data_IF_149298946324
#
_entry.id   IF_149298946324
#
_cell.length_a   1.000
_cell.length_b   1.000
_cell.length_c   1.000
_cell.angle_alpha   90.00
_cell.angle_beta   90.00
_cell.angle_gamma   90.00
#
_symmetry.space_group_name_H-M   'P 1'
#
loop_
_entity.id
_entity.type
_entity.pdbx_description
1 polymer ?
#
# COMPACT_ATOMS: atom_id res chain seq x y z
N UNK A 1 31.39 -39.33 4.86
CA UNK A 1 30.23 -38.44 5.42
C UNK A 1 30.50 -37.19 5.77
N UNK A 2 30.57 -36.28 4.37
CA UNK A 2 30.78 -34.85 4.58
C UNK A 2 29.60 -34.18 4.63
N UNK A 3 29.49 -33.13 6.22
CA UNK A 3 28.48 -32.78 6.92
C UNK A 3 28.24 -31.41 5.47
N UNK A 4 27.18 -31.80 4.56
CA UNK A 4 26.82 -30.51 3.55
C UNK A 4 26.85 -29.00 4.49
N UNK A 5 27.41 -28.14 4.96
CA UNK A 5 27.18 -27.22 5.13
C UNK A 5 26.04 -26.55 4.38
N UNK A 6 25.03 -26.38 4.72
CA UNK A 6 24.00 -25.74 4.06
C UNK A 6 24.15 -24.18 4.25
N UNK A 7 24.77 -23.55 3.50
CA UNK A 7 25.07 -22.52 3.14
C UNK A 7 23.55 -22.03 3.08
N UNK A 8 22.37 -21.62 4.03
CA UNK A 8 21.82 -20.72 4.21
C UNK A 8 22.29 -19.40 4.36
N UNK A 9 22.77 -19.22 3.00
CA UNK A 9 23.04 -17.86 2.16
C UNK A 9 22.24 -16.76 3.08
N UNK A 10 23.18 -16.42 3.94
CA UNK A 10 22.85 -14.90 4.77
C UNK A 10 22.73 -13.68 3.35
N UNK A 11 21.23 -13.98 2.92
CA UNK A 11 20.64 -13.13 2.32
C UNK A 11 20.73 -11.31 3.39
N UNK A 12 21.91 -11.02 3.56
CA UNK A 12 22.30 -9.78 3.53
C UNK A 12 20.82 -8.99 2.83
N UNK A 13 20.13 -7.99 4.05
CA UNK A 13 19.18 -7.39 3.81
C UNK A 13 19.06 -6.62 2.36
N UNK A 14 18.72 -7.03 1.64
CA UNK A 14 18.90 -6.13 0.17
C UNK A 14 18.19 -4.88 0.28
N UNK A 15 18.74 -3.85 -0.03
CA UNK A 15 18.48 -2.34 0.12
C UNK A 15 16.95 -2.34 -0.50
N UNK A 16 15.81 -1.75 0.37
CA UNK A 16 14.66 -1.82 0.04
C UNK A 16 14.04 -1.97 -1.28
N UNK A 17 14.67 -0.99 -2.09
CA UNK A 17 13.95 -0.59 -3.57
C UNK A 17 14.58 -1.88 -4.53
N UNK A 18 16.10 -2.54 -4.10
CA UNK A 18 16.23 -3.34 -5.39
C UNK A 18 15.32 -4.43 -4.87
N UNK A 19 14.83 -5.09 -4.04
CA UNK A 19 13.99 -6.79 -3.69
C UNK A 19 12.37 -6.18 -5.07
N UNK A 20 12.08 -4.82 -4.41
CA UNK A 20 11.02 -4.41 -5.57
C UNK A 20 10.94 -4.20 -6.96
N UNK A 21 12.70 -4.30 -7.32
CA UNK A 21 12.97 -4.01 -8.53
C UNK A 21 13.24 -5.50 -9.33
N UNK A 22 13.40 -6.36 -8.34
CA UNK A 22 13.47 -7.86 -8.74
C UNK A 22 12.49 -8.63 -8.86
N UNK A 23 11.80 -8.23 -8.57
CA UNK A 23 10.22 -8.54 -7.57
C UNK A 23 9.45 -8.15 -9.45
N UNK A 24 9.69 -6.77 -10.18
CA UNK A 24 9.10 -6.48 -10.97
C UNK A 24 9.37 -6.89 -12.10
N UNK A 25 11.02 -7.18 -12.43
CA UNK A 25 11.44 -7.96 -13.06
C UNK A 25 11.27 -9.38 -13.66
N UNK A 26 11.17 -10.13 -12.58
CA UNK A 26 10.77 -11.55 -12.77
C UNK A 26 9.26 -11.58 -13.32
N UNK A 27 8.43 -10.80 -12.61
CA UNK A 27 6.96 -10.42 -13.53
C UNK A 27 7.33 -10.21 -14.37
N UNK A 28 7.94 -9.42 -15.34
CA UNK A 28 8.26 -8.85 -16.22
C UNK A 28 8.35 -9.95 -17.56
N UNK A 29 9.55 -10.57 -17.02
CA UNK A 29 10.10 -11.83 -17.78
C UNK A 29 9.30 -12.71 -17.82
N UNK A 30 8.67 -13.39 -17.15
CA UNK A 30 7.17 -14.35 -17.36
C UNK A 30 6.61 -14.00 -18.12
N UNK A 31 6.09 -12.25 -17.88
CA UNK A 31 5.21 -12.16 -19.05
C UNK A 31 5.67 -11.92 -20.23
N UNK A 32 6.63 -11.30 -20.61
CA UNK A 32 7.45 -11.49 -21.91
C UNK A 32 7.20 -12.68 -23.06
N UNK A 33 7.42 -13.85 -21.78
CA UNK A 33 7.91 -15.73 -21.94
C UNK A 33 6.27 -15.61 -22.56
N UNK A 34 5.34 -15.39 -21.58
CA UNK A 34 4.38 -15.99 -22.19
C UNK A 34 3.22 -15.05 -23.56
N UNK A 35 3.96 -13.49 -24.13
CA UNK A 35 3.89 -13.07 -25.31
C UNK A 35 4.53 -13.90 -26.05
N UNK A 36 5.99 -14.61 -26.43
CA UNK A 36 6.71 -15.24 -26.78
C UNK A 36 6.01 -16.52 -27.46
N UNK A 37 5.46 -17.02 -26.52
CA UNK A 37 4.41 -18.30 -26.67
C UNK A 37 3.47 -18.03 -27.53
N UNK A 38 2.88 -17.35 -27.11
CA UNK A 38 1.55 -16.84 -27.80
C UNK A 38 1.75 -16.45 -29.29
N UNK A 39 2.74 -15.62 -29.49
CA UNK A 39 3.29 -15.28 -30.84
C UNK A 39 3.64 -16.92 -31.30
N UNK A 40 4.27 -17.78 -31.17
CA UNK A 40 4.66 -18.54 -31.41
C UNK A 40 3.74 -19.93 -32.04
N UNK A 41 2.55 -19.80 -31.14
CA UNK A 41 1.36 -20.26 -31.28
C UNK A 41 0.19 -19.92 -32.31
N UNK A 42 0.74 -18.62 -32.94
CA UNK A 42 0.20 -18.14 -34.05
C UNK A 42 0.27 -18.48 -35.34
N UNK A 43 -0.91 -18.77 -35.76
CA UNK A 43 -1.06 -18.95 -37.60
C UNK A 43 -0.53 -17.95 -38.75
N UNK A 44 -0.19 -18.26 -39.86
CA UNK A 44 0.12 -17.04 -41.07
C UNK A 44 -0.84 -16.15 -40.87
N UNK A 45 -2.40 -16.27 -40.65
CA UNK A 45 -3.34 -15.64 -41.02
C UNK A 45 -3.52 -14.90 -39.58
N UNK A 46 -3.30 -15.51 -38.55
CA UNK A 46 -3.52 -14.38 -37.09
C UNK A 46 -2.30 -13.42 -37.39
N UNK A 47 -1.01 -14.07 -37.75
CA UNK A 47 0.24 -12.76 -37.78
C UNK A 47 -0.18 -11.65 -38.82
N UNK A 48 -0.85 -11.78 -40.06
CA UNK A 48 -1.42 -10.83 -40.66
C UNK A 48 -2.40 -10.41 -40.61
N UNK A 49 -3.51 -10.64 -39.94
CA UNK A 49 -4.58 -10.14 -39.92
C UNK A 49 -5.12 -9.68 -38.84
N UNK A 50 -5.65 -8.56 -38.41
CA UNK A 50 -5.61 -7.69 -36.70
C UNK A 50 -6.80 -8.57 -35.96
N UNK A 51 -8.10 -8.76 -36.52
CA UNK A 51 -9.27 -10.09 -36.10
C UNK A 51 -9.29 -10.78 -35.70
N UNK A 52 -8.01 -11.49 -36.89
CA UNK A 52 -7.36 -13.17 -36.09
C UNK A 52 -6.76 -13.17 -35.27
N UNK A 53 -5.64 -12.16 -34.91
CA UNK A 53 -5.15 -11.99 -33.79
C UNK A 53 -6.03 -11.02 -32.35
N UNK A 54 -6.48 -10.32 -32.59
CA UNK A 54 -7.54 -10.53 -31.19
C UNK A 54 -8.09 -11.52 -30.81
N UNK A 55 -8.97 -12.34 -31.78
CA UNK A 55 -9.67 -13.23 -31.51
C UNK A 55 -8.60 -14.50 -30.70
N UNK A 56 -7.47 -14.74 -31.15
CA UNK A 56 -6.62 -15.49 -31.04
C UNK A 56 -6.27 -14.97 -29.48
N UNK A 57 -5.90 -14.35 -28.74
CA UNK A 57 -5.43 -13.82 -28.23
C UNK A 57 -5.91 -13.70 -27.11
N UNK A 58 -7.73 -12.99 -27.07
CA UNK A 58 -8.30 -13.57 -26.08
C UNK A 58 -9.15 -14.92 -26.07
N UNK A 59 -8.55 -15.35 -26.95
CA UNK A 59 -8.86 -17.00 -26.69
C UNK A 59 -7.85 -18.03 -25.62
N UNK A 60 -6.41 -17.06 -26.09
CA UNK A 60 -5.37 -17.54 -25.49
C UNK A 60 -5.03 -17.43 -23.92
N UNK A 61 -5.55 -16.06 -24.18
CA UNK A 61 -5.45 -15.42 -22.09
C UNK A 61 -6.93 -15.91 -21.50
N UNK A 62 -7.88 -16.17 -21.99
CA UNK A 62 -9.10 -17.07 -20.88
C UNK A 62 -8.55 -18.37 -20.91
N UNK A 63 -7.90 -18.85 -22.15
CA UNK A 63 -7.27 -20.35 -21.52
C UNK A 63 -6.13 -20.87 -20.46
N UNK A 64 -5.32 -19.37 -20.53
CA UNK A 64 -4.40 -19.42 -19.45
C UNK A 64 -5.25 -18.90 -17.90
N UNK A 65 -6.33 -17.87 -18.02
CA UNK A 65 -6.98 -17.79 -16.95
C UNK A 65 -8.18 -18.72 -15.96
N UNK A 66 -8.60 -19.28 -17.28
CA UNK A 66 -9.32 -20.70 -16.75
C UNK A 66 -8.39 -22.02 -15.96
N UNK A 67 -6.94 -21.68 -16.51
CA UNK A 67 -5.83 -22.67 -15.71
C UNK A 67 -5.23 -21.80 -14.54
N UNK A 68 -5.10 -20.65 -14.70
CA UNK A 68 -4.79 -19.98 -12.65
C UNK A 68 -5.93 -20.08 -12.06
N UNK A 69 -7.19 -19.88 -12.34
CA UNK A 69 -8.18 -19.82 -11.92
C UNK A 69 -8.65 -21.68 -11.82
N UNK A 70 -8.76 -21.61 -11.19
CA UNK A 70 -9.25 -23.40 -10.84
C UNK A 70 -10.82 -23.62 -10.72
N UNK A 71 -10.97 -23.49 -11.19
CA UNK A 71 -12.71 -23.51 -10.74
C UNK A 71 -13.08 -24.75 -9.29
N UNK A 72 -13.28 -24.40 -8.28
CA UNK A 72 -14.15 -24.58 -7.04
C UNK A 72 -14.68 -26.25 -7.77
N UNK A 73 -13.67 -27.23 -7.78
CA UNK A 73 -14.52 -28.29 -7.90
C UNK A 73 -15.61 -29.12 -6.65
N UNK A 74 -16.70 -28.77 -7.17
CA UNK A 74 -17.79 -29.55 -5.69
C UNK A 74 -17.92 -28.66 -4.17
N UNK A 75 -18.89 -27.86 -4.25
CA UNK A 75 -19.60 -27.69 -2.75
C UNK A 75 -18.58 -27.09 -1.94
N UNK A 76 -17.76 -26.01 -1.98
CA UNK A 76 -17.65 -25.16 -0.37
C UNK A 76 -15.58 -25.16 -0.14
N UNK A 77 -15.35 -25.59 -1.33
CA UNK A 77 -13.80 -25.12 -0.68
C UNK A 77 -13.43 -23.94 -2.11
N UNK A 78 -13.42 -22.80 -1.27
CA UNK A 78 -12.91 -21.14 -2.04
C UNK A 78 -11.13 -21.75 -2.12
N UNK A 79 -11.05 -21.88 -3.60
CA UNK A 79 -9.65 -21.66 -3.68
C UNK A 79 -9.26 -20.51 -3.93
N UNK A 80 -8.27 -19.77 -3.46
CA UNK A 80 -7.53 -18.74 -3.63
C UNK A 80 -7.15 -18.73 -5.27
N UNK A 81 -7.61 -17.66 -5.66
CA UNK A 81 -6.99 -17.44 -7.59
C UNK A 81 -5.28 -17.79 -7.14
N UNK A 82 -4.80 -18.03 -8.12
CA UNK A 82 -2.89 -17.91 -8.65
C UNK A 82 -2.96 -16.48 -8.97
N UNK A 83 -2.89 -15.39 -7.75
CA UNK A 83 -3.06 -13.51 -8.26
C UNK A 83 -1.40 -13.89 -9.00
N UNK A 84 -0.18 -14.19 -8.49
CA UNK A 84 0.28 -14.31 -9.01
C UNK A 84 0.90 -14.30 -10.80
N UNK A 85 0.16 -15.63 -11.01
CA UNK A 85 -0.15 -16.18 -12.56
C UNK A 85 -1.20 -14.99 -13.53
N UNK A 86 -2.17 -14.44 -12.15
CA UNK A 86 -3.16 -13.73 -13.35
C UNK A 86 -2.60 -12.23 -13.73
N UNK A 87 -1.34 -11.46 -12.36
CA UNK A 87 -1.09 -10.55 -12.43
C UNK A 87 0.05 -10.61 -13.72
N UNK A 88 0.66 -11.62 -14.07
CA UNK A 88 1.53 -11.83 -15.53
C UNK A 88 0.39 -12.42 -16.49
N UNK A 89 -0.31 -12.70 -16.70
CA UNK A 89 -1.11 -13.04 -17.46
C UNK A 89 -1.84 -11.61 -17.85
N UNK A 90 -2.47 -10.08 -17.32
CA UNK A 90 -2.78 -9.32 -17.56
C UNK A 90 -2.06 -8.47 -17.86
N UNK A 91 -0.32 -8.45 -17.59
CA UNK A 91 0.64 -7.73 -18.03
C UNK A 91 1.09 -8.13 -19.35
N UNK A 92 1.14 -9.27 -19.58
CA UNK A 92 0.91 -9.97 -21.11
C UNK A 92 -0.08 -9.45 -21.92
N UNK A 93 -1.21 -9.37 -21.46
CA UNK A 93 -2.50 -9.31 -21.90
C UNK A 93 -2.12 -8.13 -22.50
N UNK A 94 -1.49 -6.63 -21.82
CA UNK A 94 -1.04 -5.02 -22.12
C UNK A 94 -0.28 -5.33 -23.19
N UNK A 95 0.86 -6.18 -23.01
CA UNK A 95 1.94 -6.02 -23.71
C UNK A 95 1.03 -6.59 -24.97
N UNK A 96 0.59 -7.69 -25.82
CA UNK A 96 0.04 -8.23 -26.83
C UNK A 96 -1.36 -7.21 -27.32
N UNK A 97 -1.60 -6.10 -26.47
CA UNK A 97 -2.74 -5.41 -27.26
C UNK A 97 -2.35 -4.49 -28.50
N UNK A 98 -3.03 -4.67 -29.27
CA UNK A 98 -2.43 -3.96 -30.33
C UNK A 98 -2.51 -2.66 -29.77
N UNK A 99 -1.25 -1.48 -30.04
CA UNK A 99 -2.15 -0.18 -29.64
C UNK A 99 -3.01 0.88 -31.18
N UNK A 100 -2.82 1.95 -30.57
CA UNK A 100 -3.92 2.58 -31.54
C UNK A 100 -3.32 2.80 -32.86
N UNK A 101 -3.64 2.97 -34.24
CA UNK A 101 -3.22 3.03 -35.18
C UNK A 101 -2.17 1.66 -35.98
N UNK A 102 -1.91 1.31 -35.12
CA UNK A 102 -1.51 -0.28 -35.45
C UNK A 102 -2.19 -1.40 -36.47
N UNK A 103 -1.79 -0.91 -37.66
CA UNK A 103 -2.38 -2.00 -38.72
C UNK A 103 -2.08 -3.53 -38.59
N UNK A 104 -0.65 -3.96 -38.04
CA UNK A 104 -0.53 -5.34 -38.41
C UNK A 104 -0.14 -5.99 -37.39
N UNK A 105 -0.79 -6.95 -36.67
CA UNK A 105 0.16 -7.45 -35.56
C UNK A 105 1.53 -7.66 -35.52
N UNK A 106 2.42 -7.25 -34.18
CA UNK A 106 4.03 -7.11 -33.86
C UNK A 106 4.19 -7.85 -33.26
N UNK A 107 5.06 -8.78 -33.50
CA UNK A 107 5.57 -9.75 -32.02
C UNK A 107 6.07 -9.05 -31.09
N UNK A 108 6.07 -9.10 -29.66
CA UNK A 108 6.56 -7.89 -28.76
C UNK A 108 8.24 -8.46 -28.58
N UNK A 109 8.94 -7.69 -28.18
CA UNK A 109 10.51 -7.31 -28.37
C UNK A 109 10.46 -7.48 -26.86
N UNK A 110 11.82 -7.53 -26.50
CA UNK A 110 12.26 -7.22 -25.08
C UNK A 110 12.55 -6.13 -25.09
N UNK A 111 12.85 -5.14 -25.96
CA UNK A 111 12.52 -3.63 -25.92
C UNK A 111 11.54 -3.31 -25.86
N UNK A 112 10.43 -3.60 -26.07
CA UNK A 112 8.93 -3.34 -25.79
C UNK A 112 8.31 -3.18 -24.40
N UNK A 113 9.56 -4.19 -23.83
CA UNK A 113 9.11 -4.35 -22.37
C UNK A 113 9.82 -3.10 -21.24
N UNK A 114 8.96 -2.60 -20.49
CA UNK A 114 9.66 -1.67 -19.64
C UNK A 114 10.49 -2.32 -18.07
N UNK A 115 11.36 -2.91 -18.73
CA UNK A 115 11.88 -3.31 -17.35
C UNK A 115 12.62 -2.46 -16.91
N UNK A 116 12.42 -2.84 -15.12
CA UNK A 116 12.77 -1.41 -14.13
C UNK A 116 14.37 -1.69 -14.35
N UNK A 117 14.83 -0.21 -13.82
CA UNK A 117 16.19 0.05 -13.87
C UNK A 117 16.73 0.96 -12.34
N UNK A 118 17.71 1.03 -12.09
CA UNK A 118 17.72 1.75 -10.76
C UNK A 118 17.77 3.20 -10.61
N UNK A 119 17.18 3.78 -11.65
CA UNK A 119 16.25 4.71 -11.63
C UNK A 119 14.51 5.20 -11.71
N UNK A 120 14.29 3.68 -12.12
CA UNK A 120 12.70 3.51 -11.45
C UNK A 120 12.27 3.46 -10.54
N UNK A 121 11.27 4.93 -10.65
CA UNK A 121 10.34 4.93 -8.81
C UNK A 121 8.89 4.69 -8.95
N UNK A 122 8.67 4.46 -10.48
CA UNK A 122 6.95 3.97 -10.48
C UNK A 122 6.76 2.46 -10.71
N UNK A 123 5.98 1.73 -10.11
CA UNK A 123 5.80 0.55 -9.95
C UNK A 123 4.90 0.14 -10.30
N UNK A 124 4.23 -0.75 -11.58
CA UNK A 124 2.97 -0.55 -11.59
C UNK A 124 2.09 -2.30 -11.37
N UNK A 125 1.05 -2.22 -10.43
CA UNK A 125 0.61 -3.00 -9.98
C UNK A 125 -0.70 -3.57 -11.03
N UNK A 126 -1.44 -4.48 -11.26
CA UNK A 126 -2.80 -4.99 -11.27
C UNK A 126 -3.87 -3.55 -11.27
N UNK A 127 -4.39 -3.41 -10.33
CA UNK A 127 -5.10 -2.38 -9.56
C UNK A 127 -4.49 -0.83 -9.07
N UNK A 128 -3.58 -0.88 -9.15
CA UNK A 128 -2.50 0.36 -8.53
C UNK A 128 -1.57 0.79 -9.39
N UNK A 129 -0.68 1.74 -8.53
CA UNK A 129 1.18 1.59 -8.73
C UNK A 129 1.29 1.92 -7.25
N UNK A 130 2.49 2.05 -7.34
CA UNK A 130 3.67 2.38 -6.02
C UNK A 130 5.06 3.51 -6.84
N UNK A 131 4.59 4.53 -6.06
CA UNK A 131 5.66 5.65 -6.44
C UNK A 131 6.66 6.15 -5.71
N UNK A 132 7.66 5.87 -5.58
CA UNK A 132 9.01 6.50 -5.16
C UNK A 132 9.45 7.92 -5.25
N UNK A 133 9.34 9.18 -4.39
CA UNK A 133 9.17 10.09 -4.73
C UNK A 133 11.26 10.19 -3.87
N UNK A 134 11.94 10.49 -4.68
CA UNK A 134 13.12 10.54 -4.00
C UNK A 134 13.70 11.98 -3.66
N UNK A 135 12.79 12.96 -4.22
CA UNK A 135 12.72 14.53 -3.85
C UNK A 135 12.69 14.78 -2.09
N UNK A 136 11.29 14.50 -2.30
CA UNK A 136 10.23 14.52 -0.58
C UNK A 136 10.69 13.15 0.24
N UNK A 137 11.35 11.93 0.00
CA UNK A 137 11.69 10.94 0.35
C UNK A 137 10.22 10.17 0.95
N UNK A 138 9.42 10.49 0.13
CA UNK A 138 7.64 9.98 0.34
C UNK A 138 7.44 8.95 -0.78
N UNK A 139 6.61 7.83 -0.65
CA UNK A 139 5.93 6.68 -1.07
C UNK A 139 4.25 6.96 -1.16
N UNK A 140 4.30 7.09 -2.46
CA UNK A 140 2.56 7.13 -2.72
C UNK A 140 2.25 5.67 -3.19
N UNK A 141 1.02 4.98 -2.16
CA UNK A 141 0.27 3.82 -2.57
C UNK A 141 -1.05 4.11 -3.47
N UNK A 142 -1.19 4.04 -4.73
CA UNK A 142 -2.77 4.31 -5.15
C UNK A 142 -2.88 3.06 -5.87
N UNK A 143 -3.99 3.03 -5.17
CA UNK A 143 -4.35 1.79 -5.75
C UNK A 143 -6.34 2.26 -6.26
N UNK A 144 -6.54 1.96 -7.30
CA UNK A 144 -7.97 1.63 -7.98
C UNK A 144 -9.40 1.72 -7.28
N UNK A 145 -10.15 2.31 -7.54
CA UNK A 145 -11.45 2.34 -6.84
C UNK A 145 -11.89 0.94 -7.25
N UNK A 146 -12.54 0.49 -6.31
CA UNK A 146 -12.97 -0.95 -6.47
C UNK A 146 -13.36 -1.56 -4.90
N UNK A 147 -14.46 -2.23 -4.90
CA UNK A 147 -15.01 -2.98 -3.55
C UNK A 147 -13.87 -3.85 -3.34
N UNK A 148 -12.93 -4.76 -3.53
CA UNK A 148 -11.95 -5.41 -3.06
C UNK A 148 -10.16 -4.97 -3.80
N UNK A 149 -10.33 -3.69 -4.69
CA UNK A 149 -8.82 -3.11 -5.30
C UNK A 149 -7.57 -3.22 -4.20
N UNK A 150 -7.91 -2.97 -2.67
CA UNK A 150 -6.98 -2.97 -1.81
C UNK A 150 -6.15 -4.04 -1.42
N UNK A 151 -7.21 -5.55 -1.16
CA UNK A 151 -7.08 -6.60 -1.11
C UNK A 151 -6.03 -7.22 -2.23
N UNK A 152 -6.35 -7.20 -3.41
CA UNK A 152 -6.19 -7.88 -4.66
C UNK A 152 -4.71 -6.99 -4.94
N UNK A 153 -4.62 -5.19 -4.92
CA UNK A 153 -3.73 -4.90 -4.71
C UNK A 153 -2.54 -5.01 -3.70
N UNK A 154 -2.73 -5.43 -2.73
CA UNK A 154 -1.70 -6.05 -1.42
C UNK A 154 -1.48 -7.68 -1.29
N UNK A 155 -2.57 -8.29 -2.28
CA UNK A 155 -2.11 -9.76 -2.98
C UNK A 155 -1.16 -9.56 -3.70
N UNK A 156 -0.51 -8.67 -4.82
CA UNK A 156 0.75 -8.58 -5.93
C UNK A 156 1.76 -8.95 -5.18
N UNK A 157 1.98 -10.05 -5.61
CA UNK A 157 3.63 -10.36 -5.14
C UNK A 157 4.32 -8.74 -4.95
N UNK A 158 4.70 -8.05 -5.75
CA UNK A 158 5.35 -6.94 -5.96
C UNK A 158 4.93 -5.70 -5.07
N UNK A 159 3.89 -6.15 -4.83
CA UNK A 159 3.39 -5.10 -3.56
C UNK A 159 3.92 -6.14 -1.79
N UNK A 160 3.54 -7.12 -2.18
CA UNK A 160 4.12 -7.86 -1.01
C UNK A 160 5.72 -7.76 -0.15
N UNK A 161 6.44 -7.54 -1.73
CA UNK A 161 8.02 -7.29 -1.52
C UNK A 161 8.09 -6.03 -0.84
N UNK A 162 7.23 -4.73 -1.34
CA UNK A 162 7.21 -3.51 -0.86
C UNK A 162 7.29 -3.26 0.34
N UNK A 163 6.28 -3.65 1.14
CA UNK A 163 5.71 -3.55 2.36
C UNK A 163 6.06 -4.79 3.65
N UNK A 164 7.65 -5.86 2.76
CA UNK A 164 8.50 -6.13 3.52
C UNK A 164 9.50 -5.25 3.53
N UNK A 165 9.83 -5.09 2.14
CA UNK A 165 11.04 -4.03 2.50
C UNK A 165 10.69 -2.36 3.45
N UNK A 166 9.55 -2.39 3.38
CA UNK A 166 8.88 -0.99 4.01
C UNK A 166 8.94 -0.78 5.38
N UNK A 167 9.02 -2.28 5.90
CA UNK A 167 8.45 -2.85 7.38
C UNK A 167 9.89 -3.36 7.83
N UNK A 168 11.05 -3.19 6.69
CA UNK A 168 12.80 -3.55 7.79
C UNK A 168 13.28 -2.09 7.55
N UNK A 169 12.74 -1.06 7.06
CA UNK A 169 13.24 0.27 7.30
C UNK A 169 13.68 0.91 8.40
N UNK A 170 14.67 1.03 9.00
CA UNK A 170 15.23 2.04 10.14
C UNK A 170 14.84 3.16 10.49
N UNK A 171 13.43 3.77 11.14
CA UNK A 171 12.77 4.81 10.87
C UNK A 171 13.38 5.82 11.72
N UNK A 172 13.93 7.30 11.79
CA UNK A 172 14.06 8.34 12.38
C UNK A 172 13.26 8.71 12.98
N UNK A 173 13.13 9.90 14.37
CA UNK A 173 11.88 11.01 14.13
C UNK A 173 11.68 11.46 13.46
N UNK A 174 10.17 11.63 13.18
CA UNK A 174 9.92 12.69 12.21
C UNK A 174 9.63 12.09 11.27
N UNK A 175 9.70 10.84 10.89
CA UNK A 175 9.87 9.76 9.53
C UNK A 175 8.56 8.52 9.65
N UNK A 176 8.27 7.84 8.57
CA UNK A 176 6.88 7.15 8.48
C UNK A 176 5.56 7.52 8.10
N UNK A 177 4.73 7.08 8.27
CA UNK A 177 3.37 7.42 7.92
C UNK A 177 2.11 6.83 7.80
N UNK A 178 1.04 6.86 6.87
CA UNK A 178 0.19 6.09 7.45
C UNK A 178 -0.77 5.82 5.80
N UNK A 179 -0.73 4.79 5.56
CA UNK A 179 -1.44 4.32 4.27
C UNK A 179 -3.33 4.53 4.71
N UNK A 180 -3.65 5.38 3.91
CA UNK A 180 -5.23 5.38 4.00
C UNK A 180 -6.01 5.03 2.82
N UNK A 181 -6.96 3.96 2.86
CA UNK A 181 -7.89 3.66 1.98
C UNK A 181 -8.99 4.10 2.36
N UNK A 182 -9.98 4.04 0.64
CA UNK A 182 -11.39 4.38 0.69
C UNK A 182 -11.71 2.95 0.62
N UNK A 183 -13.05 2.89 0.44
CA UNK A 183 -14.06 2.02 -0.27
C UNK A 183 -15.15 2.25 -0.53
N UNK A 184 -16.30 1.49 -1.64
CA UNK A 184 -17.64 2.31 -2.20
C UNK A 184 -18.23 2.29 -1.30
N UNK A 185 -18.81 1.63 0.17
CA UNK A 185 -19.36 1.84 0.87
C UNK A 185 -18.99 2.42 1.80
N UNK A 186 -17.90 3.33 1.79
CA UNK A 186 -17.37 4.65 2.67
C UNK A 186 -18.02 5.75 1.61
N UNK A 187 -18.17 5.88 0.54
CA UNK A 187 -18.53 6.97 0.21
C UNK A 187 -20.13 6.76 0.23
N UNK A 188 -21.41 5.65 -0.02
CA UNK A 188 -22.08 5.96 0.14
C UNK A 188 -23.18 6.77 1.96
N UNK A 189 -22.29 6.49 2.63
CA UNK A 189 -22.62 6.75 3.53
C UNK A 189 -22.95 8.09 3.94
N UNK A 190 -23.78 8.83 3.06
CA UNK A 190 -24.15 10.65 3.15
C UNK A 190 -24.45 11.14 4.10
N UNK A 191 -24.61 10.54 5.94
CA UNK A 191 -24.75 11.01 6.96
C UNK A 191 -23.48 11.73 7.09
N UNK A 192 -23.85 12.78 7.98
CA UNK A 192 -22.27 13.57 8.74
C UNK A 192 -21.52 12.35 9.66
N UNK A 193 -20.43 11.97 9.10
CA UNK A 193 -19.72 11.14 9.57
C UNK A 193 -19.34 9.99 8.90
N UNK A 194 -20.64 9.65 7.85
CA UNK A 194 -20.28 8.23 7.53
C UNK A 194 -18.87 7.62 6.27
N UNK A 195 -18.41 8.81 5.84
CA UNK A 195 -17.37 7.83 4.68
C UNK A 195 -16.15 8.75 5.32
N UNK A 196 -15.28 7.96 6.33
CA UNK A 196 -13.90 8.35 6.44
C UNK A 196 -12.82 7.47 5.72
N UNK A 197 -12.19 8.20 5.38
CA UNK A 197 -10.76 7.14 4.90
C UNK A 197 -10.63 6.17 6.16
N UNK A 198 -10.42 5.26 5.91
CA UNK A 198 -9.22 4.35 6.88
C UNK A 198 -8.22 4.15 6.94
N UNK A 199 -7.35 3.41 7.54
CA UNK A 199 -5.87 3.34 7.67
C UNK A 199 -5.76 2.17 7.85
N UNK A 200 -5.20 1.51 6.54
CA UNK A 200 -4.98 0.40 6.28
C UNK A 200 -3.84 -0.16 6.69
N UNK A 201 -2.41 0.66 6.89
CA UNK A 201 -1.18 0.14 7.56
C UNK A 201 -0.62 1.64 8.00
N UNK A 202 -0.26 1.34 9.21
CA UNK A 202 1.16 2.51 9.19
C UNK A 202 2.39 2.22 9.59
N UNK A 203 3.48 3.26 9.47
CA UNK A 203 5.09 2.81 10.23
C UNK A 203 5.67 3.93 10.48
N UNK A 204 6.49 3.43 11.31
CA UNK A 204 7.72 4.81 11.74
C UNK A 204 7.00 5.23 12.74
N UNK A 205 8.02 5.97 13.39
CA UNK A 205 6.92 6.99 14.63
C UNK A 205 5.97 8.04 13.83
N UNK A 206 5.52 8.95 13.20
CA UNK A 206 4.46 9.66 12.46
C UNK A 206 3.46 8.19 12.77
N UNK A 207 3.42 7.31 11.83
CA UNK A 207 2.48 6.39 11.92
C UNK A 207 1.70 5.70 13.35
N UNK A 208 2.89 5.44 14.16
CA UNK A 208 2.46 5.03 15.47
C UNK A 208 1.79 6.27 15.96
N UNK A 209 2.14 8.01 15.79
CA UNK A 209 1.38 8.47 16.79
C UNK A 209 -0.03 8.81 16.06
N UNK A 210 -0.28 8.79 14.85
CA UNK A 210 -1.21 9.01 14.05
C UNK A 210 -2.50 7.69 14.38
N UNK A 211 -1.76 6.52 14.04
CA UNK A 211 -2.29 5.67 14.11
C UNK A 211 -1.87 3.95 15.00
N UNK A 212 -2.25 4.24 15.68
CA UNK A 212 -1.07 3.44 16.97
C UNK A 212 -1.41 1.75 16.40
N UNK A 213 -2.99 1.91 16.53
CA UNK A 213 -3.20 0.08 16.16
C UNK A 213 -3.56 -0.31 15.10
N UNK A 214 -2.69 0.46 13.91
CA UNK A 214 -2.55 0.01 12.54
C UNK A 214 -1.18 0.26 11.97
N UNK A 215 -0.47 0.63 13.10
CA UNK A 215 0.65 0.94 12.88
C UNK A 215 1.72 -0.62 12.82
N UNK A 216 2.36 -0.62 11.95
CA UNK A 216 3.01 -1.99 11.78
C UNK A 216 4.94 -2.12 12.95
N UNK A 217 5.10 -2.94 13.13
CA UNK A 217 5.89 -3.30 14.44
C UNK A 217 7.24 -2.44 14.05
N UNK A 218 8.02 -1.95 13.95
CA UNK A 218 9.34 -1.34 13.30
C UNK A 218 10.75 -0.89 14.18
N UNK A 219 11.50 -1.16 13.25
CA UNK A 219 12.81 -0.64 14.52
C UNK A 219 13.28 0.86 13.92
N UNK A 220 13.93 1.64 14.93
CA UNK A 220 14.02 2.93 15.16
C UNK A 220 15.52 3.35 14.65
N UNK A 221 16.17 4.22 14.83
CA UNK A 221 17.29 4.61 14.55
C UNK A 221 18.62 4.45 15.65
N UNK A 222 17.93 4.15 16.72
CA UNK A 222 18.90 3.53 17.83
C UNK A 222 19.30 1.86 17.94
N UNK A 223 17.64 1.30 16.99
CA UNK A 223 17.96 0.10 16.88
C UNK A 223 16.83 -0.45 17.70
N UNK A 224 16.08 0.17 18.03
CA UNK A 224 14.92 -0.46 19.36
C UNK A 224 14.02 -0.09 18.70
N UNK A 225 13.52 -1.78 18.84
CA UNK A 225 11.90 -1.97 17.94
C UNK A 225 10.85 -1.55 19.01
N UNK A 226 9.99 -1.49 18.23
CA UNK A 226 8.78 -0.94 18.49
C UNK A 226 8.05 -2.22 18.72
N UNK A 227 7.69 -3.15 19.20
CA UNK A 227 6.70 -3.84 19.55
C UNK A 227 5.20 -4.02 19.14
N UNK A 228 4.26 -4.33 19.14
CA UNK A 228 3.41 -4.44 19.01
C UNK A 228 2.20 -3.82 20.74
N UNK A 229 2.89 -4.53 21.90
CA UNK A 229 2.88 -3.95 22.91
C UNK A 229 2.97 -2.32 23.44
N UNK A 230 4.49 -2.08 22.98
CA UNK A 230 4.68 -0.77 22.85
C UNK A 230 3.44 -0.20 22.05
N UNK A 231 3.32 -0.45 20.82
CA UNK A 231 2.18 0.88 19.92
C UNK A 231 0.97 0.41 21.19
N UNK A 232 0.39 -0.52 21.26
CA UNK A 232 -1.16 -1.00 22.58
C UNK A 232 -0.60 -0.30 23.36
N UNK A 233 0.21 0.19 24.34
CA UNK A 233 0.79 1.44 25.76
C UNK A 233 0.46 2.45 24.81
N UNK A 234 1.52 2.80 24.14
CA UNK A 234 0.92 4.37 23.42
C UNK A 234 -0.42 4.82 22.79
N UNK A 235 -1.47 3.67 22.29
CA UNK A 235 -2.58 4.05 22.07
C UNK A 235 -3.41 4.30 23.26
N UNK A 236 -2.95 3.43 24.11
CA UNK A 236 -3.52 3.85 25.72
C UNK A 236 -3.01 5.03 26.38
N UNK A 237 -1.89 5.48 26.26
CA UNK A 237 -1.81 6.95 27.30
C UNK A 237 -2.41 7.59 25.68
N UNK A 238 -2.37 7.65 24.56
CA UNK A 238 -2.88 8.75 23.56
C UNK A 238 -4.65 8.95 24.36
N UNK A 239 -5.60 7.87 24.58
CA UNK A 239 -6.57 8.12 24.61
C UNK A 239 -7.10 8.67 25.99
N UNK A 240 -5.70 8.12 26.79
CA UNK A 240 -6.17 8.65 28.49
C UNK A 240 -5.37 9.81 28.41
N UNK A 241 -4.63 10.71 27.71
CA UNK A 241 -4.28 12.25 27.27
C UNK A 241 -5.93 13.01 27.17
N UNK A 242 -6.20 12.32 26.20
CA UNK A 242 -7.14 12.68 24.73
C UNK A 242 -9.01 12.88 26.77
N UNK A 243 -9.17 12.01 26.90
CA UNK A 243 -9.85 11.88 27.36
C UNK A 243 -9.79 13.11 29.19
N UNK A 244 -8.41 12.88 29.21
CA UNK A 244 -7.99 14.37 30.85
C UNK A 244 -8.13 15.38 29.65
N UNK A 245 -7.94 15.68 28.55
CA UNK A 245 -7.80 17.10 27.57
C UNK A 245 -9.92 17.83 27.91
N UNK A 246 -10.50 16.53 27.62
CA UNK A 246 -11.80 16.60 27.19
C UNK A 246 -12.42 17.20 28.32
N UNK A 247 -11.84 16.60 29.58
CA UNK A 247 -12.27 16.51 31.26
C UNK A 247 -12.00 18.02 31.40
N UNK A 248 -10.95 18.64 30.98
CA UNK A 248 -10.26 19.69 31.71
C UNK A 248 -11.33 20.91 30.63
N UNK A 249 -11.24 20.67 29.43
CA UNK A 249 -11.99 21.31 28.56
C UNK A 249 -13.80 21.89 29.18
N UNK A 250 -14.46 20.60 29.49
CA UNK A 250 -15.63 20.59 30.17
C UNK A 250 -15.54 21.11 31.65
N UNK A 251 -14.55 21.19 32.37
CA UNK A 251 -14.59 22.12 33.53
C UNK A 251 -14.47 23.88 32.84
N UNK A 252 -13.50 23.52 32.66
CA UNK A 252 -13.39 25.26 32.00
C UNK A 252 -14.59 25.85 30.67
N UNK A 253 -15.58 25.13 30.55
CA UNK A 253 -16.48 25.34 29.58
C UNK A 253 -17.34 25.97 31.10
N UNK A 254 -17.66 27.35 30.85
CA UNK A 254 -17.99 29.00 32.12
C UNK A 254 -19.52 28.29 31.59
N UNK A 255 -20.20 27.48 33.10
CA UNK A 255 -21.20 27.75 33.83
C UNK A 255 -22.18 28.33 32.90
N UNK A 256 -22.66 28.09 32.03
CA UNK A 256 -24.05 28.45 31.20
C UNK A 256 -25.24 29.02 32.18
N UNK A 257 -24.72 29.96 32.54
CA UNK A 257 -26.26 29.75 33.76
C UNK A 257 -27.42 29.99 32.29
N UNK A 258 -28.25 29.20 33.04
CA UNK A 258 -29.62 28.95 32.25
C UNK A 258 -30.15 29.31 32.74
N UNK A 259 -30.40 30.99 32.99
CA UNK A 259 -31.24 31.63 32.86
C UNK A 259 -32.93 30.97 32.53
N UNK A 260 -33.42 30.23 33.28
CA UNK A 260 -34.87 29.98 33.45
C UNK A 260 -35.47 30.74 33.01
N UNK A 261 -35.75 31.91 31.81
CA UNK A 261 -36.52 32.26 31.14
C UNK A 261 -37.64 31.50 30.43
N UNK A 262 -38.65 31.85 30.74
CA UNK A 262 -39.81 31.33 30.10
C UNK A 262 -39.96 30.80 28.81
N UNK A 263 -40.33 29.02 28.92
CA UNK A 263 -40.50 28.58 27.37
C UNK A 263 -40.78 29.24 26.26
N UNK A 264 -39.72 29.12 25.62
CA UNK A 264 -39.40 28.94 23.86
C UNK A 264 -38.75 27.60 23.38
N UNK A 265 -39.73 27.20 22.69
CA UNK A 265 -39.50 25.80 21.99
C UNK A 265 -37.82 25.82 21.50
N UNK A 266 -36.65 24.96 21.89
CA UNK A 266 -35.31 24.51 21.44
C UNK A 266 -35.37 24.33 20.17
N UNK A 267 -35.22 25.00 19.07
CA UNK A 267 -34.51 24.69 18.09
C UNK A 267 -33.48 24.28 17.97
N UNK A 268 -33.16 22.53 17.43
CA UNK A 268 -32.27 21.97 17.70
C UNK A 268 -30.72 22.58 17.17
N UNK A 269 -29.70 22.85 17.85
CA UNK A 269 -28.57 23.70 17.47
C UNK A 269 -27.64 22.59 17.09
N UNK A 270 -26.91 22.82 15.99
CA UNK A 270 -25.87 21.57 15.59
C UNK A 270 -24.88 22.13 16.27
N UNK A 271 -24.17 20.30 16.81
CA UNK A 271 -22.82 20.98 17.35
C UNK A 271 -21.77 21.01 16.83
N UNK A 272 -20.82 22.27 16.91
CA UNK A 272 -19.93 22.88 16.18
C UNK A 272 -18.43 21.93 15.46
N UNK A 273 -18.74 21.75 14.76
CA UNK A 273 -17.37 20.69 14.03
C UNK A 273 -15.96 21.01 14.36
N UNK A 274 -15.56 22.26 15.25
CA UNK A 274 -14.51 22.75 15.34
C UNK A 274 -13.48 22.48 16.68
N UNK A 275 -13.82 21.49 17.63
CA UNK A 275 -13.04 20.62 18.11
C UNK A 275 -11.69 19.61 17.88
N UNK A 276 -12.06 19.30 16.54
CA UNK A 276 -10.89 17.96 16.42
C UNK A 276 -9.71 19.04 16.12
N UNK A 277 -9.73 20.28 15.51
CA UNK A 277 -8.24 21.07 14.64
C UNK A 277 -7.55 20.99 16.02
N UNK A 278 -8.54 22.34 17.27
CA UNK A 278 -7.79 22.26 18.55
C UNK A 278 -6.87 21.42 19.37
N UNK A 279 -7.53 20.46 19.31
CA UNK A 279 -6.72 19.36 20.00
C UNK A 279 -5.26 18.92 19.28
N UNK A 280 -5.58 19.06 18.11
CA UNK A 280 -4.25 18.64 17.07
C UNK A 280 -3.09 19.75 17.50
N UNK A 281 -3.44 20.86 17.55
CA UNK A 281 -2.29 22.12 17.72
C UNK A 281 -1.85 22.06 19.30
N UNK A 282 -2.69 21.83 20.48
CA UNK A 282 -2.00 21.87 21.63
C UNK A 282 -1.16 20.43 22.18
N UNK A 283 -0.83 19.41 20.96
CA UNK A 283 -0.26 18.22 21.62
C UNK A 283 1.74 18.50 21.41
N UNK A 284 2.38 19.18 21.44
CA UNK A 284 3.47 19.38 21.11
C UNK A 284 4.30 18.43 22.85
N UNK A 285 5.27 17.63 22.18
CA UNK A 285 6.53 17.78 23.22
C UNK A 285 6.34 16.09 24.24
N UNK A 286 5.82 15.69 24.89
CA UNK A 286 5.13 14.30 25.54
C UNK A 286 6.27 13.53 25.20
N UNK A 287 7.07 13.22 24.45
CA UNK A 287 8.32 12.85 23.83
C UNK A 287 9.90 13.39 23.93
N UNK A 288 9.66 14.46 24.05
CA UNK A 288 11.13 15.45 24.76
C UNK A 288 11.56 14.30 26.12
N UNK A 289 12.09 13.37 25.83
CA UNK A 289 13.17 12.84 26.94
C UNK A 289 14.37 13.56 26.35
N UNK A 290 14.86 14.29 27.54
CA UNK A 290 15.67 15.04 27.92
C UNK A 290 17.11 14.13 27.22
N UNK A 291 17.69 14.10 26.32
CA UNK A 291 18.56 13.35 25.92
C UNK A 291 20.07 14.01 26.86
N UNK A 292 20.81 13.39 27.83
CA UNK A 292 21.95 14.18 27.77
C UNK A 292 23.06 14.21 27.14
N UNK A 293 23.55 15.84 26.87
CA UNK A 293 24.09 15.92 25.55
C UNK A 293 25.47 15.09 24.97
N UNK A 294 25.16 14.25 23.34
CA UNK A 294 26.14 13.67 22.69
C UNK A 294 26.96 15.00 21.65
N UNK A 295 28.02 15.03 21.76
CA UNK A 295 28.87 15.69 20.69
C UNK A 295 28.65 15.07 19.65
N UNK A 296 28.87 15.89 18.52
CA UNK A 296 29.02 15.35 16.90
C UNK A 296 29.91 15.20 16.31
N UNK A 297 30.43 14.00 15.92
CA UNK A 297 31.96 14.19 15.42
C UNK A 297 30.65 14.34 13.68
N UNK A 298 31.90 15.01 13.20
CA UNK A 298 31.85 15.65 11.90
C UNK A 298 31.90 14.31 10.81
N UNK A 299 30.90 13.83 9.71
CA UNK A 299 31.22 12.88 8.92
C UNK A 299 30.62 13.11 7.77
N UNK A 300 31.02 13.56 6.50
CA UNK A 300 30.55 12.97 4.70
C UNK A 300 29.84 11.98 5.39
N UNK A 301 29.07 11.73 4.33
CA UNK A 301 29.09 10.70 3.11
C UNK A 301 28.33 11.06 1.88
N UNK A 302 28.67 10.27 0.96
CA UNK A 302 27.96 10.90 -0.82
C UNK A 302 26.62 9.75 -0.69
#
# INVERSE_FOLDING_TARGET
MGTGHDQAAERRIRPGPQAVQDADTERKEQAFALTQEFWKGLTRKQQTDMTAYRDAGRKFLSDRLNQADVPASGWGRYREPDLEKINVIHTAQGLCQPHWGQEKPKRVMKTDVDFPTNRTTRFHLADGSIDLDRETSSVDWTVSENTRAVEDAHADPLAKEFFKAIGQVKWTRGTGGVFTGNDELNQDNRHAGGGANYVTRAYGPIGAQEAPGQCHPYTDSQGRRMTQDALAKLRQEQFQAEMDLQRKLERQAPERHIHRGAAARPQRARRPVHLQAVLRAELPALTETKQPGRAHPAGLFC
#
